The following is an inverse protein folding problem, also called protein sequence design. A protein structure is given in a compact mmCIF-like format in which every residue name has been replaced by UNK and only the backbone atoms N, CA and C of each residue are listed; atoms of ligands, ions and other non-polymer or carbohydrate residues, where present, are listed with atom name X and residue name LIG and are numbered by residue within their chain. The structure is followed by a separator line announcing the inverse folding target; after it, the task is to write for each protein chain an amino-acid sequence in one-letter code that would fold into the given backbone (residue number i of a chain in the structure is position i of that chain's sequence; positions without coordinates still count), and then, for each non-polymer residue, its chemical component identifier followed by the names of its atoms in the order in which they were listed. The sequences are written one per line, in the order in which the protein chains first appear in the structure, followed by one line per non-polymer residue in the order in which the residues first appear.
data_IF_898219031883
#
_entry.id   IF_898219031883
#
_cell.length_a   1.000
_cell.length_b   1.000
_cell.length_c   1.000
_cell.angle_alpha   90.00
_cell.angle_beta   90.00
_cell.angle_gamma   90.00
#
_symmetry.space_group_name_H-M   'P 1'
#
loop_
_entity.id
_entity.type
_entity.pdbx_description
1 polymer ?
#
# COMPACT_ATOMS: atom_id res chain seq x y z
N UNK A 1 -2.91 55.77 49.54
CA UNK A 1 -3.08 54.30 49.97
C UNK A 1 -4.90 53.73 49.11
N UNK A 2 -5.29 54.87 49.16
CA UNK A 2 -6.73 54.37 49.16
C UNK A 2 -7.55 54.96 47.77
N UNK A 3 -6.23 55.11 46.83
CA UNK A 3 -6.89 55.49 45.40
C UNK A 3 -6.52 54.51 44.53
N UNK A 4 -5.24 53.39 44.66
CA UNK A 4 -4.99 52.61 44.24
C UNK A 4 -5.72 51.29 44.02
N UNK A 5 -6.27 50.69 44.99
CA UNK A 5 -7.06 50.03 45.58
C UNK A 5 -7.81 50.38 44.83
N UNK A 6 -8.68 51.58 45.14
CA UNK A 6 -9.88 51.77 43.96
C UNK A 6 -9.82 51.02 42.78
N UNK A 7 -8.85 51.87 41.97
CA UNK A 7 -8.89 51.84 40.78
C UNK A 7 -8.92 49.88 40.18
N UNK A 8 -8.55 48.98 41.14
CA UNK A 8 -8.21 47.54 41.09
C UNK A 8 -9.19 46.95 41.06
N UNK A 9 -9.66 47.55 42.45
CA UNK A 9 -11.77 46.84 42.49
C UNK A 9 -12.45 47.79 41.41
N UNK A 10 -12.49 48.60 40.85
CA UNK A 10 -12.94 49.16 39.79
C UNK A 10 -13.06 48.16 38.23
N UNK A 11 -11.35 48.02 38.46
CA UNK A 11 -10.96 47.19 36.84
C UNK A 11 -11.32 45.65 37.29
N UNK A 12 -11.68 44.98 38.07
CA UNK A 12 -12.04 43.71 38.78
C UNK A 12 -13.27 43.48 38.49
N UNK A 13 -14.15 44.75 38.89
CA UNK A 13 -15.39 44.45 38.79
C UNK A 13 -16.17 44.84 37.30
N UNK A 14 -15.21 45.43 36.64
CA UNK A 14 -15.64 45.83 35.09
C UNK A 14 -15.34 44.31 34.34
N UNK A 15 -14.24 43.24 34.98
CA UNK A 15 -13.68 42.35 34.49
C UNK A 15 -15.06 41.54 34.56
N UNK A 16 -15.67 41.09 35.76
CA UNK A 16 -16.21 40.34 35.88
C UNK A 16 -17.85 40.87 35.29
N UNK A 17 -17.87 41.71 35.33
CA UNK A 17 -19.48 42.48 34.65
C UNK A 17 -18.68 42.27 32.93
N UNK A 18 -17.96 42.59 32.77
CA UNK A 18 -17.74 41.77 30.87
C UNK A 18 -17.58 40.14 30.84
N UNK A 19 -17.27 39.67 32.07
CA UNK A 19 -17.24 38.45 31.46
C UNK A 19 -18.98 37.70 32.01
N UNK A 20 -19.13 37.89 32.72
CA UNK A 20 -21.09 38.08 33.00
C UNK A 20 -21.82 38.63 31.55
N UNK A 21 -21.47 39.75 30.97
CA UNK A 21 -22.31 40.23 29.57
C UNK A 21 -21.72 39.09 28.48
N UNK A 22 -20.79 38.24 28.81
CA UNK A 22 -20.36 37.78 27.42
C UNK A 22 -20.75 36.37 27.60
N UNK A 23 -20.57 35.78 28.70
CA UNK A 23 -20.75 34.33 28.97
C UNK A 23 -22.30 35.05 29.66
N UNK A 24 -22.55 34.78 30.05
CA UNK A 24 -23.81 34.84 31.19
C UNK A 24 -24.95 34.16 30.13
N UNK A 25 -25.16 35.21 28.98
CA UNK A 25 -25.98 34.39 27.64
C UNK A 25 -26.23 33.00 27.42
N UNK A 26 -24.51 32.75 26.97
CA UNK A 26 -23.72 31.27 26.88
C UNK A 26 -24.29 30.63 28.29
N UNK A 27 -24.22 30.62 29.22
CA UNK A 27 -24.51 29.87 30.95
C UNK A 27 -25.88 29.93 30.75
N UNK A 28 -26.76 30.76 30.68
CA UNK A 28 -28.00 30.86 30.74
C UNK A 28 -29.01 29.51 29.33
N UNK A 29 -28.21 29.63 28.34
CA UNK A 29 -28.61 28.73 27.54
C UNK A 29 -28.08 27.64 27.71
N UNK A 30 -26.53 26.61 28.33
CA UNK A 30 -26.10 26.02 28.55
C UNK A 30 -27.13 25.19 29.98
N UNK A 31 -27.66 26.23 30.63
CA UNK A 31 -28.40 25.88 31.45
C UNK A 31 -29.90 25.37 31.25
N UNK A 32 -30.26 26.42 30.38
CA UNK A 32 -31.50 25.76 29.76
C UNK A 32 -31.99 24.83 29.16
N UNK A 33 -30.45 24.04 28.22
CA UNK A 33 -30.07 22.99 28.06
C UNK A 33 -29.95 21.96 28.90
N UNK A 34 -29.34 21.94 29.29
CA UNK A 34 -28.83 20.82 30.87
C UNK A 34 -29.99 20.92 31.50
N UNK A 35 -31.37 21.71 31.75
CA UNK A 35 -32.85 21.42 32.50
C UNK A 35 -33.47 20.95 31.78
N UNK A 36 -33.21 21.53 30.12
CA UNK A 36 -34.17 20.49 28.88
C UNK A 36 -33.87 19.21 29.12
N UNK A 37 -32.80 18.46 29.32
CA UNK A 37 -32.17 17.21 28.72
C UNK A 37 -32.79 16.34 30.01
N UNK A 38 -32.55 17.16 31.31
CA UNK A 38 -32.59 16.38 32.84
C UNK A 38 -34.35 16.33 32.44
N UNK A 39 -34.88 17.15 31.91
CA UNK A 39 -36.85 17.06 32.10
C UNK A 39 -37.03 16.04 31.27
N UNK A 40 -36.34 16.00 30.07
CA UNK A 40 -35.88 14.84 28.99
C UNK A 40 -35.77 13.07 29.46
N UNK A 41 -34.64 13.25 30.65
CA UNK A 41 -34.33 12.21 31.17
C UNK A 41 -34.59 11.70 32.57
N UNK A 42 -36.23 12.27 33.20
CA UNK A 42 -36.73 12.33 34.21
C UNK A 42 -36.83 11.40 34.82
N UNK A 43 -37.11 10.13 33.98
CA UNK A 43 -37.64 8.98 34.34
C UNK A 43 -36.99 7.58 33.88
N UNK A 44 -35.43 8.07 33.38
CA UNK A 44 -34.92 7.19 32.97
C UNK A 44 -33.75 6.64 34.12
N UNK A 45 -32.96 5.44 34.02
CA UNK A 45 -32.32 5.59 35.07
C UNK A 45 -30.87 5.66 34.28
N UNK A 46 -29.46 5.99 34.97
CA UNK A 46 -28.47 6.19 33.97
C UNK A 46 -27.99 5.34 32.83
N UNK A 47 -27.67 3.89 33.55
CA UNK A 47 -27.81 2.44 31.75
C UNK A 47 -28.77 3.07 30.76
N UNK A 48 -30.10 3.25 30.81
CA UNK A 48 -30.81 3.24 29.89
C UNK A 48 -30.69 4.65 28.54
N UNK A 49 -30.12 5.76 29.66
CA UNK A 49 -29.65 7.11 28.88
C UNK A 49 -28.51 6.56 28.07
N UNK A 50 -27.66 5.69 28.46
CA UNK A 50 -26.29 5.20 27.94
C UNK A 50 -26.43 4.42 26.89
N UNK A 51 -27.60 3.61 27.01
CA UNK A 51 -28.10 2.56 26.48
C UNK A 51 -28.99 3.49 24.35
N UNK A 52 -29.73 4.13 25.34
CA UNK A 52 -30.59 5.07 24.35
C UNK A 52 -29.47 5.74 23.29
N UNK A 53 -28.33 6.65 24.17
CA UNK A 53 -27.77 7.41 23.52
C UNK A 53 -26.95 6.71 22.40
N UNK A 54 -25.92 5.80 22.79
CA UNK A 54 -24.90 5.27 22.42
C UNK A 54 -25.89 4.16 21.04
N UNK A 55 -27.05 3.44 21.18
CA UNK A 55 -27.65 2.75 20.34
C UNK A 55 -28.25 3.43 19.40
N UNK A 56 -28.60 5.03 19.71
CA UNK A 56 -29.34 5.81 18.73
C UNK A 56 -28.41 6.38 18.09
N UNK A 57 -27.28 6.44 18.64
CA UNK A 57 -25.62 7.01 17.70
C UNK A 57 -25.23 5.99 16.56
N UNK A 58 -25.55 4.63 17.31
CA UNK A 58 -24.90 3.66 16.44
C UNK A 58 -25.78 3.31 15.32
N UNK A 59 -27.45 3.63 15.85
CA UNK A 59 -28.36 3.37 14.61
C UNK A 59 -28.02 4.27 13.42
N UNK A 60 -27.94 6.11 13.57
CA UNK A 60 -27.93 7.13 13.17
C UNK A 60 -26.36 6.82 12.21
N UNK A 61 -25.56 6.81 12.75
CA UNK A 61 -23.89 6.18 12.28
C UNK A 61 -23.99 4.82 11.12
N UNK A 62 -25.07 3.78 11.58
CA UNK A 62 -25.43 2.73 10.16
C UNK A 62 -26.26 3.39 9.61
N UNK A 63 -26.53 4.14 9.79
CA UNK A 63 -28.13 4.13 8.59
C UNK A 63 -27.83 5.46 7.55
N UNK A 64 -26.67 6.12 8.11
CA UNK A 64 -25.64 7.31 7.31
C UNK A 64 -24.96 6.70 6.85
N UNK A 65 -24.06 5.71 7.30
CA UNK A 65 -23.29 4.98 6.04
C UNK A 65 -24.11 3.87 5.19
N UNK A 66 -25.36 3.57 5.78
CA UNK A 66 -26.06 2.64 4.85
C UNK A 66 -26.49 3.67 3.38
N UNK A 67 -27.06 4.83 3.96
CA UNK A 67 -27.90 5.82 3.02
C UNK A 67 -27.08 6.70 2.27
N UNK A 68 -25.58 6.77 2.70
CA UNK A 68 -24.89 7.68 2.19
C UNK A 68 -23.44 7.30 1.68
N UNK A 69 -23.00 6.22 2.06
CA UNK A 69 -22.00 5.00 1.21
C UNK A 69 -22.46 4.32 -0.51
N UNK A 70 -21.81 6.22 -0.94
CA UNK A 70 -22.42 6.00 -2.45
C UNK A 70 -20.91 5.89 -3.38
N UNK A 71 -20.00 4.92 -2.84
CA UNK A 71 -19.13 4.34 -3.84
C UNK A 71 -19.67 3.06 -4.19
N UNK A 72 -20.78 2.03 -3.76
CA UNK A 72 -21.10 0.90 -3.90
C UNK A 72 -23.05 1.04 -4.37
N UNK A 73 -23.41 0.75 -5.62
CA UNK A 73 -24.73 0.74 -5.98
C UNK A 73 -25.04 -0.80 -4.99
N UNK A 74 -25.92 -0.35 -4.83
CA UNK A 74 -27.55 -1.24 -3.45
C UNK A 74 -27.03 -2.72 -4.50
N UNK A 75 -27.33 -2.36 -5.65
CA UNK A 75 -26.87 -3.92 -6.82
C UNK A 75 -25.87 -4.92 -6.01
N UNK A 76 -24.67 -4.39 -5.94
CA UNK A 76 -23.28 -4.63 -5.57
C UNK A 76 -23.13 -4.99 -4.19
N UNK A 77 -24.04 -4.48 -3.45
CA UNK A 77 -23.95 -4.48 -1.35
C UNK A 77 -24.79 -6.29 -1.35
N UNK A 78 -25.98 -6.01 -2.48
CA UNK A 78 -26.71 -7.58 -2.01
C UNK A 78 -26.16 -8.71 -2.86
N UNK A 79 -25.72 -8.72 -4.25
CA UNK A 79 -24.70 -9.24 -4.68
C UNK A 79 -23.47 -10.00 -3.78
N UNK A 80 -22.98 -8.98 -3.37
CA UNK A 80 -21.40 -9.24 -2.22
C UNK A 80 -22.52 -10.38 -1.23
N UNK A 81 -23.37 -10.02 -0.51
CA UNK A 81 -24.04 -10.69 0.71
C UNK A 81 -24.11 -11.81 -0.03
N UNK A 82 -24.99 -11.77 -1.04
CA UNK A 82 -25.25 -13.16 -1.66
C UNK A 82 -24.22 -14.07 -1.94
N UNK A 83 -23.53 -13.65 -2.45
CA UNK A 83 -22.34 -14.69 -2.90
C UNK A 83 -21.77 -15.02 -1.27
N UNK A 84 -21.68 -14.39 -0.83
CA UNK A 84 -20.99 -14.71 0.64
C UNK A 84 -21.96 -15.96 1.17
N UNK A 85 -23.23 -15.68 1.49
CA UNK A 85 -24.09 -17.01 1.61
C UNK A 85 -24.15 -18.24 0.61
N UNK A 86 -23.76 -17.67 -0.43
CA UNK A 86 -23.75 -19.00 -1.35
C UNK A 86 -22.20 -19.89 -1.54
N UNK A 87 -21.55 -18.88 -1.25
CA UNK A 87 -20.00 -19.92 -0.54
C UNK A 87 -20.11 -19.93 0.20
N UNK A 88 -20.57 -20.30 1.19
CA UNK A 88 -20.63 -21.13 2.70
C UNK A 88 -21.48 -22.09 2.57
N UNK A 89 -22.65 -22.76 1.39
CA UNK A 89 -22.80 -23.83 0.88
C UNK A 89 -21.71 -24.86 0.80
N UNK A 90 -21.47 -26.08 1.40
CA UNK A 90 -20.13 -27.12 1.11
C UNK A 90 -19.97 -27.49 -0.10
N UNK A 91 -21.50 -27.53 -0.47
CA UNK A 91 -21.09 -27.87 -2.12
C UNK A 91 -20.48 -26.64 -3.42
N UNK A 92 -20.97 -26.01 -2.95
CA UNK A 92 -20.56 -24.56 -3.84
C UNK A 92 -19.07 -24.42 -3.66
N UNK A 93 -18.51 -24.60 -1.91
CA UNK A 93 -17.06 -24.37 -1.66
C UNK A 93 -16.21 -25.16 -2.61
N UNK A 94 -16.64 -26.94 -1.85
CA UNK A 94 -15.90 -27.68 -2.82
C UNK A 94 -15.47 -27.31 -4.13
N UNK A 95 -16.50 -26.67 -5.24
CA UNK A 95 -16.66 -26.53 -6.62
C UNK A 95 -15.75 -25.37 -6.38
N UNK A 96 -15.71 -24.53 -5.66
CA UNK A 96 -14.51 -23.23 -5.97
C UNK A 96 -12.62 -23.84 -5.53
N UNK A 97 -13.19 -24.59 -4.51
CA UNK A 97 -11.41 -25.72 -4.23
C UNK A 97 -10.97 -26.39 -5.16
N UNK A 98 -12.37 -26.96 -5.71
CA UNK A 98 -11.44 -27.95 -6.98
C UNK A 98 -11.02 -26.77 -8.50
N UNK A 99 -11.84 -26.25 -8.42
CA UNK A 99 -11.68 -25.08 -9.93
C UNK A 99 -10.22 -24.06 -9.03
N UNK A 100 -9.87 -23.63 -8.25
CA UNK A 100 -8.56 -23.00 -7.31
C UNK A 100 -8.11 -23.97 -7.64
N UNK A 101 -7.47 -25.10 -7.11
CA UNK A 101 -6.81 -26.17 -7.39
C UNK A 101 -6.68 -26.81 -8.92
N UNK A 102 -7.53 -26.78 -9.79
CA UNK A 102 -7.26 -26.96 -11.30
C UNK A 102 -6.50 -26.05 -12.09
N UNK A 103 -7.14 -24.39 -11.53
CA UNK A 103 -6.03 -23.30 -12.59
C UNK A 103 -4.70 -23.06 -11.78
N UNK A 104 -4.34 -23.36 -10.27
CA UNK A 104 -2.98 -23.49 -9.70
C UNK A 104 -2.50 -24.44 -10.31
N UNK A 105 -2.70 -25.83 -10.87
CA UNK A 105 -1.98 -26.78 -11.48
C UNK A 105 -1.70 -26.53 -12.93
N UNK A 106 -3.28 -25.89 -13.55
CA UNK A 106 -3.01 -25.50 -14.98
C UNK A 106 -1.98 -24.22 -15.25
N UNK A 107 -1.65 -23.64 -13.97
CA UNK A 107 -0.76 -22.10 -14.36
C UNK A 107 0.89 -22.93 -14.10
N UNK A 108 0.89 -23.86 -12.61
CA UNK A 108 2.21 -24.18 -12.61
C UNK A 108 2.36 -25.64 -14.08
N UNK A 109 1.80 -26.49 -14.54
CA UNK A 109 2.06 -26.77 -15.65
C UNK A 109 2.34 -26.21 -17.03
N UNK A 110 1.90 -25.06 -17.00
CA UNK A 110 2.14 -23.74 -18.42
C UNK A 110 3.12 -23.13 -17.73
N UNK A 111 3.59 -22.86 -16.35
CA UNK A 111 4.75 -21.73 -16.13
C UNK A 111 5.58 -22.73 -15.81
N UNK A 112 6.04 -23.67 -15.04
CA UNK A 112 6.89 -25.05 -13.92
C UNK A 112 6.48 -25.96 -14.92
N UNK A 113 7.08 -25.95 -16.33
CA UNK A 113 7.53 -27.48 -16.16
C UNK A 113 8.52 -27.77 -16.07
N UNK A 114 8.22 -29.13 -15.49
CA UNK A 114 9.65 -29.60 -14.45
C UNK A 114 10.86 -30.16 -15.44
N UNK A 115 11.81 -29.29 -14.84
CA UNK A 115 12.91 -29.41 -16.30
C UNK A 115 13.33 -30.81 -15.25
N UNK A 116 13.98 -31.56 -16.52
CA UNK A 116 14.35 -33.27 -16.25
C UNK A 116 15.63 -32.70 -15.90
N UNK A 117 15.93 -33.58 -14.80
CA UNK A 117 17.45 -33.66 -13.83
C UNK A 117 17.51 -33.40 -12.04
N UNK A 118 18.90 -34.14 -11.60
CA UNK A 118 18.60 -33.99 -10.16
C UNK A 118 18.91 -32.31 -10.02
N UNK A 119 18.00 -32.19 -8.68
CA UNK A 119 18.24 -30.60 -8.03
C UNK A 119 19.36 -30.81 -7.23
N UNK A 120 20.12 -29.74 -7.01
CA UNK A 120 20.97 -29.44 -6.20
C UNK A 120 20.15 -29.02 -4.83
N UNK A 121 19.88 -30.23 -3.97
CA UNK A 121 18.84 -29.79 -2.76
C UNK A 121 19.89 -29.23 -1.71
N UNK A 122 21.22 -29.00 -1.58
CA UNK A 122 22.00 -29.12 -0.78
C UNK A 122 23.42 -28.66 -1.01
N UNK A 123 23.90 -27.39 -0.13
CA UNK A 123 25.48 -27.04 -0.42
C UNK A 123 26.53 -27.99 -0.27
N UNK A 124 27.35 -28.50 -1.31
CA UNK A 124 28.05 -29.22 -2.00
C UNK A 124 28.81 -28.84 -0.31
N UNK A 125 29.61 -30.04 0.31
CA UNK A 125 30.95 -30.20 1.50
C UNK A 125 32.24 -29.59 0.80
N UNK A 126 32.06 -29.67 -0.39
CA UNK A 126 33.63 -28.99 -0.80
C UNK A 126 33.11 -27.48 -2.16
N UNK A 127 33.93 -26.83 -2.22
CA UNK A 127 33.90 -26.03 -3.45
C UNK A 127 34.21 -26.56 -4.74
N UNK A 128 33.59 -26.49 -5.04
CA UNK A 128 33.43 -26.99 -7.20
C UNK A 128 34.78 -26.18 -7.62
N UNK A 129 35.06 -26.93 -8.05
CA UNK A 129 36.55 -25.83 -9.11
C UNK A 129 35.81 -25.54 -10.47
N UNK A 130 36.21 -24.21 -10.95
CA UNK A 130 35.81 -23.29 -11.76
C UNK A 130 35.03 -24.46 -13.24
N UNK A 131 35.84 -25.28 -13.47
CA UNK A 131 35.96 -26.26 -14.28
C UNK A 131 34.64 -26.99 -14.52
N UNK A 132 34.53 -27.66 -13.11
CA UNK A 132 33.03 -28.57 -12.75
C UNK A 132 31.63 -27.77 -12.74
N UNK A 133 32.28 -25.64 -12.75
CA UNK A 133 31.12 -24.90 -12.24
C UNK A 133 30.53 -24.79 -13.38
N UNK A 134 31.82 -24.35 -14.78
CA UNK A 134 31.10 -24.28 -16.10
C UNK A 134 30.58 -25.15 -16.84
N UNK A 135 30.73 -26.66 -16.41
CA UNK A 135 30.18 -27.55 -17.05
C UNK A 135 28.64 -27.65 -16.59
N UNK A 136 28.54 -27.60 -15.23
CA UNK A 136 27.51 -27.37 -14.72
C UNK A 136 26.65 -26.12 -15.14
N UNK A 137 27.44 -25.07 -15.26
CA UNK A 137 26.28 -23.47 -15.74
C UNK A 137 26.09 -24.23 -17.69
N UNK A 138 27.13 -24.47 -18.66
CA UNK A 138 27.04 -25.28 -19.85
C UNK A 138 25.76 -26.00 -19.93
N UNK A 139 25.65 -27.24 -19.21
CA UNK A 139 24.35 -28.21 -19.16
C UNK A 139 22.83 -27.33 -18.90
N UNK A 140 23.09 -26.48 -17.90
CA UNK A 140 21.78 -25.44 -17.53
C UNK A 140 21.24 -24.38 -18.87
N UNK A 141 22.61 -23.60 -19.00
CA UNK A 141 22.63 -23.06 -20.37
C UNK A 141 21.48 -24.04 -21.62
N UNK A 142 21.79 -25.20 -22.02
CA UNK A 142 21.37 -26.31 -22.77
C UNK A 142 19.86 -26.66 -22.99
N UNK A 143 19.55 -26.60 -21.14
CA UNK A 143 18.33 -26.84 -21.22
C UNK A 143 16.81 -25.99 -21.47
N UNK A 144 17.11 -24.83 -22.48
CA UNK A 144 16.71 -23.84 -22.53
C UNK A 144 16.82 -24.30 -23.98
N UNK A 145 15.40 -25.09 -24.74
CA UNK A 145 15.35 -25.26 -25.90
C UNK A 145 14.51 -24.30 -26.85
N UNK A 146 14.84 -23.14 -26.78
CA UNK A 146 13.27 -22.19 -27.41
C UNK A 146 14.89 -21.10 -27.95
N UNK A 147 14.84 -21.38 -29.37
CA UNK A 147 15.48 -20.44 -30.40
C UNK A 147 14.98 -18.89 -30.52
N UNK A 148 14.93 -18.36 -29.38
CA UNK A 148 14.45 -17.15 -29.11
C UNK A 148 15.56 -16.19 -30.23
N UNK A 149 16.72 -16.27 -30.56
CA UNK A 149 17.68 -15.83 -31.29
C UNK A 149 17.06 -15.48 -32.65
N UNK A 150 16.25 -16.89 -33.33
CA UNK A 150 15.26 -16.68 -34.32
C UNK A 150 14.13 -16.28 -34.27
N UNK A 151 13.54 -15.71 -33.44
CA UNK A 151 12.52 -14.72 -33.23
C UNK A 151 11.45 -15.50 -33.10
N UNK A 152 11.08 -16.58 -32.89
CA UNK A 152 10.12 -17.47 -32.52
C UNK A 152 9.36 -17.24 -31.21
N UNK A 153 9.89 -16.31 -30.04
CA UNK A 153 9.54 -15.83 -28.69
C UNK A 153 9.21 -14.54 -28.74
N UNK A 154 8.03 -14.50 -28.44
CA UNK A 154 7.48 -13.23 -28.52
C UNK A 154 7.47 -12.52 -27.45
N UNK A 155 8.02 -10.94 -27.28
CA UNK A 155 8.21 -10.09 -25.72
C UNK A 155 9.04 -10.44 -24.69
N UNK A 156 10.03 -11.60 -25.32
CA UNK A 156 10.65 -12.05 -23.98
C UNK A 156 12.22 -11.74 -24.22
N UNK A 157 12.70 -11.46 -25.21
CA UNK A 157 13.96 -10.80 -25.18
C UNK A 157 14.17 -9.83 -26.71
N UNK A 158 14.67 -8.39 -26.14
CA UNK A 158 13.84 -7.22 -27.01
C UNK A 158 15.47 -6.97 -27.92
N UNK A 159 16.87 -7.46 -27.34
CA UNK A 159 17.83 -7.66 -28.42
C UNK A 159 18.63 -8.94 -28.27
N UNK A 160 18.97 -9.27 -29.20
CA UNK A 160 19.73 -10.94 -29.19
C UNK A 160 21.13 -10.33 -30.41
N UNK A 161 21.47 -9.26 -30.47
CA UNK A 161 22.99 -9.26 -30.78
C UNK A 161 23.82 -9.34 -30.12
N UNK A 162 24.90 -10.00 -30.47
CA UNK A 162 26.02 -10.69 -29.93
C UNK A 162 27.20 -9.41 -29.24
N UNK A 163 27.37 -8.38 -30.33
CA UNK A 163 28.13 -7.59 -29.75
C UNK A 163 27.81 -6.30 -28.98
N UNK A 164 26.15 -6.37 -28.84
CA UNK A 164 25.47 -5.41 -27.67
C UNK A 164 25.69 -6.52 -26.39
N UNK A 165 25.37 -8.16 -26.40
CA UNK A 165 25.92 -8.56 -25.53
C UNK A 165 27.42 -8.74 -25.15
N UNK A 166 28.09 -8.48 -25.42
CA UNK A 166 29.56 -8.38 -24.97
C UNK A 166 29.81 -7.08 -24.69
N UNK A 167 29.60 -6.11 -25.15
CA UNK A 167 29.57 -4.63 -24.72
C UNK A 167 28.48 -4.47 -23.23
N UNK A 168 27.94 -5.54 -22.79
CA UNK A 168 26.76 -5.22 -21.43
C UNK A 168 27.55 -5.81 -20.65
N UNK A 169 27.97 -7.40 -20.86
CA UNK A 169 28.71 -8.33 -19.96
C UNK A 169 30.27 -7.50 -19.57
N UNK A 170 30.81 -6.68 -20.57
CA UNK A 170 32.02 -5.90 -20.00
C UNK A 170 31.68 -5.00 -19.32
N UNK A 171 30.54 -4.43 -19.32
CA UNK A 171 30.32 -2.98 -18.77
C UNK A 171 29.80 -3.50 -17.20
N UNK A 172 28.64 -4.38 -17.04
CA UNK A 172 28.61 -5.13 -15.89
C UNK A 172 29.81 -5.51 -15.07
N UNK A 173 30.81 -6.31 -15.76
CA UNK A 173 32.19 -6.93 -15.16
C UNK A 173 32.77 -5.53 -14.32
N UNK A 174 32.54 -4.43 -14.91
CA UNK A 174 33.40 -3.15 -14.65
C UNK A 174 32.79 -2.71 -13.27
N UNK A 175 31.01 -2.50 -13.17
CA UNK A 175 30.56 -1.89 -12.03
C UNK A 175 30.03 -3.16 -10.83
N UNK A 176 30.32 -4.68 -11.15
CA UNK A 176 29.57 -6.30 -10.49
C UNK A 176 29.92 -5.79 -9.22
N UNK A 177 31.09 -4.54 -8.00
CA UNK A 177 30.54 -4.83 -6.75
C UNK A 177 30.50 -3.19 -6.30
N UNK A 178 29.37 -3.01 -7.28
CA UNK A 178 29.11 -1.17 -6.95
C UNK A 178 27.62 -1.11 -6.53
N UNK A 179 27.46 -0.63 -5.41
CA UNK A 179 26.22 -0.84 -4.55
C UNK A 179 25.74 1.17 -4.67
N UNK A 180 24.95 1.16 -5.02
CA UNK A 180 23.90 2.31 -5.15
C UNK A 180 23.41 3.48 -3.75
N UNK A 181 23.32 2.34 -2.88
CA UNK A 181 23.05 2.52 -1.16
C UNK A 181 24.60 3.76 -0.18
N UNK A 182 26.09 3.53 -1.34
CA UNK A 182 26.93 4.22 -0.98
C UNK A 182 27.00 5.25 -1.86
N UNK A 183 26.60 6.62 -2.42
CA UNK A 183 26.66 7.27 -3.21
C UNK A 183 28.25 8.10 -3.17
N UNK A 184 28.48 8.31 -1.84
CA UNK A 184 29.78 8.93 -1.24
C UNK A 184 30.62 7.89 -1.43
N UNK A 185 30.75 6.55 -1.99
CA UNK A 185 31.73 5.20 -2.32
C UNK A 185 31.63 5.44 -3.76
N UNK A 186 30.38 4.65 -4.12
CA UNK A 186 30.11 5.06 -5.94
C UNK A 186 29.75 6.21 -6.56
N UNK A 187 30.61 6.89 -6.81
CA UNK A 187 29.98 8.13 -7.63
C UNK A 187 29.66 8.04 -8.84
N UNK A 188 30.26 7.29 -9.31
CA UNK A 188 30.51 7.22 -10.81
C UNK A 188 28.66 6.31 -11.13
N UNK A 189 28.24 5.21 -10.23
CA UNK A 189 27.27 5.03 -10.68
C UNK A 189 25.93 6.00 -10.38
N UNK A 190 26.06 6.61 -9.53
CA UNK A 190 25.40 7.74 -8.74
C UNK A 190 25.19 8.44 -9.83
N UNK A 191 26.43 8.82 -10.91
CA UNK A 191 26.29 9.68 -12.03
C UNK A 191 25.48 9.38 -13.34
N UNK A 192 25.95 7.64 -13.45
CA UNK A 192 25.31 7.66 -14.17
C UNK A 192 23.66 6.63 -14.62
N UNK A 193 23.15 6.96 -13.28
CA UNK A 193 21.79 7.07 -12.91
C UNK A 193 20.98 8.35 -12.95
N UNK A 194 21.62 8.99 -12.56
CA UNK A 194 21.17 10.47 -12.46
C UNK A 194 21.36 11.14 -14.07
N UNK A 195 22.23 10.30 -14.94
CA UNK A 195 22.01 10.92 -16.58
C UNK A 195 21.40 10.01 -17.22
N UNK A 196 21.12 8.40 -16.78
CA UNK A 196 19.56 8.29 -17.38
C UNK A 196 18.76 8.03 -16.96
N UNK A 197 17.90 8.97 -15.98
CA UNK A 197 17.28 9.67 -15.39
C UNK A 197 16.70 10.91 -16.53
N UNK A 198 17.82 11.78 -16.31
CA UNK A 198 17.09 12.84 -17.00
C UNK A 198 17.33 12.42 -18.80
N UNK A 199 18.04 11.47 -19.28
CA UNK A 199 17.61 11.32 -20.83
C UNK A 199 16.63 10.91 -20.87
N UNK A 200 16.04 10.07 -19.82
CA UNK A 200 14.58 9.48 -20.31
C UNK A 200 13.71 10.86 -19.87
N UNK A 201 13.61 11.51 -18.97
CA UNK A 201 12.58 12.60 -18.87
C UNK A 201 12.88 13.85 -20.14
N UNK A 202 13.85 13.81 -20.69
CA UNK A 202 14.26 14.84 -22.10
C UNK A 202 12.93 13.90 -22.96
N UNK A 203 13.54 12.39 -22.99
CA UNK A 203 12.55 11.62 -24.49
C UNK A 203 11.08 11.97 -24.21
N UNK A 204 10.75 12.10 -23.05
CA UNK A 204 9.20 11.78 -23.16
C UNK A 204 8.88 13.48 -22.58
N UNK A 205 9.26 14.59 -22.96
CA UNK A 205 9.11 15.99 -23.02
C UNK A 205 9.31 16.56 -21.62
N UNK A 206 9.68 15.59 -20.52
CA UNK A 206 9.81 16.75 -19.36
C UNK A 206 10.85 17.70 -19.38
N UNK A 207 10.39 18.73 -18.61
CA UNK A 207 10.86 20.24 -18.15
C UNK A 207 12.23 19.77 -17.27
N UNK A 208 12.68 21.44 -16.37
CA UNK A 208 13.66 20.79 -15.49
C UNK A 208 13.01 20.66 -14.14
N UNK A 209 11.84 20.71 -14.18
CA UNK A 209 11.51 19.93 -12.64
C UNK A 209 10.75 18.70 -12.64
N UNK A 210 10.79 17.94 -13.91
CA UNK A 210 10.55 16.55 -13.93
C UNK A 210 12.38 15.88 -13.68
N UNK A 211 11.68 15.04 -12.45
CA UNK A 211 12.50 14.30 -11.63
C UNK A 211 12.32 12.57 -12.01
N UNK A 212 12.83 11.97 -11.20
CA UNK A 212 12.95 10.51 -11.00
C UNK A 212 14.02 9.29 -10.84
N UNK A 213 13.39 8.17 -10.83
CA UNK A 213 14.59 7.33 -10.42
C UNK A 213 14.63 5.99 -11.32
N UNK A 214 15.94 5.82 -11.07
CA UNK A 214 16.02 4.12 -11.63
C UNK A 214 15.11 2.80 -10.75
N UNK A 215 14.76 2.01 -11.29
CA UNK A 215 14.16 1.20 -10.23
C UNK A 215 14.59 -0.57 -11.34
N UNK A 216 14.30 -1.63 -10.39
CA UNK A 216 14.82 -3.07 -11.33
C UNK A 216 13.82 -3.53 -12.14
N UNK A 217 12.45 -2.85 -12.57
CA UNK A 217 11.91 -2.76 -13.66
C UNK A 217 10.61 -2.23 -13.08
N UNK A 218 9.18 -2.65 -13.87
CA UNK A 218 7.70 -2.39 -13.88
C UNK A 218 7.21 -3.24 -13.38
#
# INVERSE_FOLDING_TARGET
PDRVSWVWTNIGDMALATKDFIFGPILNAVDGTKALVNRLCDGLEAWQIVIYTGGTTFIVLYLRDFLFQDDETLTSRVKRQFFRIVRKIPQVKRQIARDMEKTASSIEEAMIKTVKGDYICKLPASGLSDELLFKVMEEYKAMSTNSWKNGFVSGTVYNGDDKLTELMAKTYGMFAWSNPLHPDVFPDVRKMEAEVVRMCCTLFNGDLESCGAVTSGD
#
